data_IF_653282940345
#
_entry.id   IF_653282940345
#
_cell.length_a   1.000
_cell.length_b   1.000
_cell.length_c   1.000
_cell.angle_alpha   90.00
_cell.angle_beta   90.00
_cell.angle_gamma   90.00
#
_symmetry.space_group_name_H-M   'P 1'
#
loop_
_entity.id
_entity.type
_entity.pdbx_description
1 polymer ?
#
# COMPACT_ATOMS: atom_id res chain seq x y z
N UNK A 1 12.60 -15.43 -2.96
CA UNK A 1 11.08 -16.16 -2.23
C UNK A 1 10.07 -16.41 -3.36
N UNK A 2 10.16 -16.70 -4.74
CA UNK A 2 8.92 -17.19 -5.59
C UNK A 2 9.12 -18.76 -5.88
N UNK A 3 10.18 -19.26 -5.16
CA UNK A 3 10.02 -20.80 -5.00
C UNK A 3 9.99 -21.61 -3.08
N UNK A 4 9.24 -22.73 -3.37
CA UNK A 4 9.35 -23.60 -1.74
C UNK A 4 11.22 -23.15 -1.03
N UNK A 5 12.04 -23.46 -1.56
CA UNK A 5 13.35 -22.66 -0.76
C UNK A 5 13.50 -21.59 -0.35
N UNK A 6 13.19 -20.75 -1.65
CA UNK A 6 13.56 -19.18 -1.09
C UNK A 6 12.31 -18.85 0.26
N UNK A 7 11.05 -19.35 0.27
CA UNK A 7 9.85 -19.09 1.42
C UNK A 7 10.51 -19.71 2.31
N UNK A 8 10.89 -21.38 2.58
CA UNK A 8 11.93 -21.51 3.87
C UNK A 8 12.99 -20.49 3.96
N UNK A 9 13.90 -20.05 3.22
CA UNK A 9 14.70 -19.44 3.21
C UNK A 9 14.03 -18.22 4.21
N UNK A 10 13.31 -17.58 3.51
CA UNK A 10 12.45 -16.49 3.99
C UNK A 10 12.06 -16.47 5.36
N UNK A 11 11.44 -17.55 5.75
CA UNK A 11 10.73 -17.84 7.11
C UNK A 11 11.96 -18.19 7.94
N UNK A 12 13.09 -18.32 8.10
CA UNK A 12 14.24 -18.45 9.12
C UNK A 12 14.86 -16.93 8.93
N UNK A 13 14.78 -15.96 8.08
CA UNK A 13 15.44 -15.27 8.64
C UNK A 13 13.80 -14.58 9.22
N UNK A 14 12.77 -14.48 9.07
CA UNK A 14 11.97 -13.66 9.95
C UNK A 14 12.09 -14.17 11.36
N UNK A 15 12.49 -15.59 11.21
CA UNK A 15 12.67 -16.62 12.70
C UNK A 15 13.19 -15.20 13.98
N UNK A 16 14.00 -14.61 13.94
CA UNK A 16 14.15 -14.01 15.01
C UNK A 16 13.14 -12.47 15.59
N UNK A 17 12.47 -11.58 14.45
CA UNK A 17 11.38 -10.93 14.42
C UNK A 17 10.18 -11.73 14.75
N UNK A 18 9.98 -12.95 14.62
CA UNK A 18 8.56 -13.91 14.80
C UNK A 18 8.45 -13.97 16.51
N UNK A 19 9.95 -14.43 16.76
CA UNK A 19 10.04 -14.56 18.07
C UNK A 19 10.07 -13.22 19.53
N UNK A 20 10.44 -12.18 18.74
CA UNK A 20 10.66 -10.77 19.16
C UNK A 20 8.86 -10.17 19.32
N UNK A 21 8.31 -10.92 18.17
CA UNK A 21 6.80 -10.39 18.05
C UNK A 21 5.84 -10.88 19.31
N UNK A 22 6.06 -12.07 19.39
CA UNK A 22 5.26 -13.09 20.32
C UNK A 22 6.19 -12.97 21.81
N UNK A 23 7.19 -12.43 21.57
CA UNK A 23 7.91 -12.01 23.58
C UNK A 23 6.97 -10.68 23.70
N UNK A 24 6.67 -10.05 22.69
CA UNK A 24 6.55 -8.85 23.13
C UNK A 24 4.48 -8.52 23.03
N UNK A 25 4.41 -9.58 22.60
CA UNK A 25 2.69 -9.80 22.67
C UNK A 25 2.35 -8.92 21.56
N UNK A 26 2.85 -8.64 20.51
CA UNK A 26 2.75 -7.79 19.67
C UNK A 26 1.19 -7.69 18.48
N UNK A 27 0.42 -7.04 18.85
CA UNK A 27 -0.99 -7.25 18.13
C UNK A 27 -0.78 -6.85 16.37
N UNK A 28 0.22 -5.94 16.18
CA UNK A 28 -0.44 -5.45 14.97
C UNK A 28 1.47 -5.04 14.58
N UNK A 29 1.61 -5.43 12.91
CA UNK A 29 3.13 -5.10 12.85
C UNK A 29 2.56 -3.91 11.63
N UNK A 30 3.14 -2.96 11.51
CA UNK A 30 3.38 -1.37 10.86
C UNK A 30 4.47 -1.29 9.79
N UNK A 31 4.51 -2.38 8.68
CA UNK A 31 5.19 -1.58 7.59
C UNK A 31 5.58 -0.67 7.05
N UNK A 32 6.29 0.36 7.50
CA UNK A 32 6.70 1.76 7.04
C UNK A 32 7.88 1.41 6.12
N UNK A 33 7.71 1.29 4.96
CA UNK A 33 8.66 1.21 3.65
C UNK A 33 9.31 -0.14 3.95
N UNK A 34 8.73 -1.00 4.34
CA UNK A 34 9.92 -2.09 4.22
C UNK A 34 10.04 -2.92 2.96
N UNK A 35 10.72 -2.93 2.25
CA UNK A 35 11.45 -2.95 0.99
C UNK A 35 11.75 -4.34 0.46
N UNK A 36 10.91 -5.37 1.89
CA UNK A 36 11.26 -6.31 1.60
C UNK A 36 9.94 -7.49 2.11
N UNK A 37 9.75 -8.81 1.29
CA UNK A 37 8.67 -9.80 1.53
C UNK A 37 8.50 -10.48 2.90
N UNK A 38 7.81 -10.25 4.00
CA UNK A 38 7.90 -11.23 4.90
C UNK A 38 7.17 -12.09 5.55
N UNK A 39 7.31 -12.98 6.02
CA UNK A 39 6.42 -13.94 6.19
C UNK A 39 5.74 -14.16 7.93
N UNK A 40 6.10 -12.78 8.45
CA UNK A 40 5.22 -12.31 9.61
C UNK A 40 3.71 -12.32 9.02
N UNK A 41 2.58 -12.76 9.98
CA UNK A 41 1.58 -12.21 10.00
C UNK A 41 0.75 -10.80 10.61
N UNK A 42 -0.34 -10.22 10.84
CA UNK A 42 -0.82 -8.92 11.18
C UNK A 42 -0.31 -7.83 11.19
N UNK A 43 0.42 -7.74 9.94
CA UNK A 43 0.88 -6.64 9.15
C UNK A 43 -0.15 -5.79 8.10
N UNK A 44 0.32 -4.66 9.03
CA UNK A 44 -0.57 -3.16 7.84
C UNK A 44 1.02 -2.60 7.26
N UNK A 45 0.71 -2.53 5.66
CA UNK A 45 1.53 -1.98 4.92
C UNK A 45 0.72 -0.73 4.12
N UNK A 46 1.61 0.40 3.80
CA UNK A 46 1.26 1.65 3.13
C UNK A 46 1.58 1.86 1.80
N UNK A 47 0.92 1.67 0.47
CA UNK A 47 1.45 1.55 -1.00
C UNK A 47 1.18 3.18 -1.43
N UNK A 48 2.44 3.28 -1.90
CA UNK A 48 2.00 4.90 -2.90
C UNK A 48 1.45 5.04 -3.95
N UNK A 49 -0.14 4.77 -3.81
CA UNK A 49 -1.10 4.92 -5.07
C UNK A 49 -2.67 3.96 -4.53
N UNK A 50 -3.39 3.95 -5.46
CA UNK A 50 -5.14 4.03 -4.90
C UNK A 50 -5.27 2.75 -5.77
N UNK A 51 -5.02 1.42 -4.29
CA UNK A 51 -4.92 0.04 -4.58
C UNK A 51 -6.81 -0.40 -5.01
N UNK A 52 -7.87 0.54 -4.74
CA UNK A 52 -9.11 0.17 -5.42
C UNK A 52 -9.19 0.30 -6.91
N UNK A 53 -8.14 0.98 -7.76
CA UNK A 53 -8.47 1.14 -9.17
C UNK A 53 -7.98 -0.10 -9.68
N UNK A 54 -8.61 -0.92 -10.22
CA UNK A 54 -8.08 -2.22 -11.19
C UNK A 54 -8.00 -2.29 -12.63
N UNK A 55 -7.56 -3.19 -12.78
CA UNK A 55 -8.03 -3.38 -14.15
C UNK A 55 -8.73 -4.38 -15.12
N UNK A 56 -9.47 -4.76 -16.16
CA UNK A 56 -10.32 -5.25 -16.20
C UNK A 56 -10.43 -6.93 -15.99
N UNK A 57 -9.74 -7.66 -15.69
CA UNK A 57 -9.37 -8.69 -15.18
C UNK A 57 -9.18 -8.81 -13.51
N UNK A 58 -10.11 -7.60 -12.71
CA UNK A 58 -10.17 -7.16 -11.18
C UNK A 58 -8.65 -7.59 -10.66
N UNK A 59 -7.34 -7.41 -11.00
CA UNK A 59 -5.97 -7.22 -10.44
C UNK A 59 -6.15 -5.66 -10.48
N UNK A 60 -5.43 -5.37 -9.38
CA UNK A 60 -4.76 -3.93 -8.76
C UNK A 60 -4.08 -3.46 -10.07
N UNK A 61 -4.65 -2.55 -10.25
CA UNK A 61 -3.75 -1.83 -11.49
C UNK A 61 -2.22 -1.23 -11.01
N UNK A 62 -2.11 -0.39 -10.35
CA UNK A 62 -0.79 0.29 -9.52
C UNK A 62 -0.11 -0.57 -8.23
N UNK A 63 0.20 -1.26 -8.32
CA UNK A 63 1.21 -2.09 -7.66
C UNK A 63 2.99 -2.37 -7.68
N UNK A 64 3.50 -2.76 -6.76
CA UNK A 64 5.03 -2.60 -6.87
C UNK A 64 5.54 -1.19 -6.82
N UNK A 65 7.43 -0.94 -6.70
CA UNK A 65 8.06 0.25 -6.96
C UNK A 65 7.61 1.24 -7.44
N UNK A 66 7.18 1.49 -8.88
CA UNK A 66 6.88 2.37 -9.80
C UNK A 66 5.50 2.64 -9.57
N UNK A 67 4.98 2.55 -8.67
CA UNK A 67 3.26 2.93 -8.92
C UNK A 67 2.85 4.13 -9.00
N UNK A 68 3.72 4.97 -8.63
CA UNK A 68 3.33 6.49 -8.77
C UNK A 68 3.44 6.67 -10.53
N UNK A 69 5.08 6.04 -10.56
CA UNK A 69 5.65 6.94 -12.29
C UNK A 69 4.49 5.88 -12.85
N UNK A 70 4.16 4.64 -12.69
CA UNK A 70 3.24 3.98 -13.72
C UNK A 70 1.52 5.12 -13.75
N UNK A 71 1.21 5.01 -12.32
CA UNK A 71 0.31 5.96 -12.62
C UNK A 71 -0.04 7.27 -13.37
N UNK A 72 1.33 7.99 -12.79
CA UNK A 72 1.48 9.21 -13.76
C UNK A 72 1.68 9.31 -15.51
N UNK A 73 2.15 8.52 -15.41
CA UNK A 73 2.70 7.56 -17.15
C UNK A 73 0.91 7.04 -17.67
N UNK A 74 0.10 6.68 -16.72
CA UNK A 74 -1.17 6.14 -17.36
C UNK A 74 -2.06 7.57 -17.56
N UNK A 75 -1.54 8.56 -16.99
CA UNK A 75 -2.38 10.14 -17.34
C UNK A 75 -3.41 10.24 -16.16
N UNK A 76 -3.10 9.55 -14.78
CA UNK A 76 -4.23 9.48 -14.00
C UNK A 76 -3.97 11.12 -13.34
N UNK A 77 -4.93 11.76 -13.10
CA UNK A 77 -5.72 13.13 -12.95
C UNK A 77 -4.90 13.42 -11.04
N UNK A 78 -5.34 12.45 -10.63
CA UNK A 78 -4.68 12.39 -9.16
C UNK A 78 -3.96 11.05 -8.34
N UNK A 79 -3.02 11.51 -7.64
CA UNK A 79 -2.32 10.09 -6.47
C UNK A 79 -3.45 9.99 -5.67
N UNK A 80 -3.11 8.70 -4.87
CA UNK A 80 -3.85 8.21 -3.45
C UNK A 80 -2.43 7.53 -2.94
N UNK A 81 -2.81 7.12 -1.46
CA UNK A 81 -1.88 6.44 -0.80
C UNK A 81 -2.87 5.34 -0.45
N UNK A 82 -2.86 4.20 -0.05
CA UNK A 82 -3.27 3.00 0.39
C UNK A 82 -2.95 2.30 1.78
N UNK A 83 -3.43 2.16 2.28
CA UNK A 83 -3.57 1.11 3.70
C UNK A 83 -4.01 -0.48 3.57
N UNK A 84 -3.32 -1.40 3.49
CA UNK A 84 -3.69 -2.94 2.92
C UNK A 84 -3.19 -3.80 4.20
N UNK A 85 -4.16 -4.72 4.80
CA UNK A 85 -3.51 -5.72 5.45
C UNK A 85 -3.37 -6.86 4.87
N UNK A 86 -1.87 -7.34 5.28
CA UNK A 86 -1.05 -7.88 4.10
C UNK A 86 -1.40 -9.89 4.31
N UNK A 87 -1.42 -10.18 3.11
CA UNK A 87 -1.66 -11.90 3.16
C UNK A 87 -0.07 -12.05 2.13
N UNK A 88 -0.22 -13.70 1.86
CA UNK A 88 1.12 -14.12 1.11
C UNK A 88 0.98 -13.48 -0.48
N UNK A 89 0.74 -12.60 -1.04
CA UNK A 89 0.73 -11.86 -2.30
C UNK A 89 1.79 -10.53 -2.12
N UNK A 90 1.45 -9.89 -3.14
CA UNK A 90 2.51 -8.49 -3.25
C UNK A 90 1.29 -7.98 -3.12
N UNK A 91 1.27 -6.43 -2.49
CA UNK A 91 0.24 -5.83 -1.79
C UNK A 91 -1.63 -6.33 -3.23
N UNK A 92 -1.73 -7.47 -2.36
CA UNK A 92 -2.84 -8.49 -2.58
C UNK A 92 -4.07 -8.16 -1.38
N UNK A 93 -3.63 -7.93 -0.76
CA UNK A 93 -4.29 -7.98 1.03
C UNK A 93 -5.34 -7.31 0.99
N UNK A 94 -6.50 -7.40 1.98
CA UNK A 94 -7.32 -6.71 1.84
C UNK A 94 -7.28 -4.93 2.03
N UNK A 95 -7.76 -3.92 1.83
CA UNK A 95 -7.65 -2.70 1.70
C UNK A 95 -8.33 -1.98 2.70
N UNK A 96 -7.51 -1.61 3.81
CA UNK A 96 -8.00 -0.90 4.84
C UNK A 96 -8.62 0.80 4.66
N UNK A 97 -7.46 1.69 4.42
CA UNK A 97 -7.65 2.97 3.86
C UNK A 97 -6.91 3.33 2.42
N UNK A 98 -7.94 4.60 2.24
CA UNK A 98 -7.58 5.08 0.55
C UNK A 98 -7.49 6.36 0.83
N UNK A 99 -6.12 6.81 0.96
CA UNK A 99 -6.43 8.64 1.24
C UNK A 99 -6.80 9.64 0.51
N UNK A 100 -7.23 10.62 0.93
CA UNK A 100 -7.51 12.04 -0.10
C UNK A 100 -6.59 12.25 -1.46
N UNK A 101 -6.90 12.44 -2.38
CA UNK A 101 -6.05 12.78 -3.26
C UNK A 101 -5.73 13.72 -3.13
N UNK A 102 -4.41 13.48 -3.92
CA UNK A 102 -3.19 14.58 -4.41
C UNK A 102 -3.52 14.87 -5.76
N UNK A 103 -3.95 15.98 -7.02
CA UNK A 103 -3.28 16.69 -7.88
C UNK A 103 -1.83 16.22 -8.52
N UNK A 104 -2.23 15.80 -9.89
CA UNK A 104 -1.07 15.58 -10.76
C UNK A 104 -0.83 16.64 -11.24
N UNK A 105 0.46 17.56 -11.29
CA UNK A 105 0.72 18.82 -11.97
C UNK A 105 1.70 18.69 -12.37
N UNK A 106 1.74 18.57 -13.97
CA UNK A 106 2.68 18.22 -14.94
C UNK A 106 3.10 19.93 -15.91
N UNK A 107 4.10 19.83 -16.03
CA UNK A 107 4.75 20.54 -16.62
C UNK A 107 4.56 21.36 -17.60
N UNK A 108 4.01 19.80 -18.72
CA UNK A 108 3.59 19.69 -20.18
C UNK A 108 3.08 18.92 -20.43
N UNK A 109 2.27 18.59 -21.43
CA UNK A 109 1.55 17.20 -22.05
C UNK A 109 2.44 15.74 -21.48
N UNK A 110 1.71 14.37 -20.93
CA UNK A 110 2.10 14.08 -20.37
C UNK A 110 3.26 13.16 -21.91
N UNK A 111 2.44 13.10 -22.60
CA UNK A 111 2.85 12.62 -24.29
C UNK A 111 4.48 13.15 -24.64
N UNK A 112 4.65 14.11 -23.92
CA UNK A 112 5.89 15.15 -24.46
C UNK A 112 6.91 14.37 -23.22
N UNK A 113 6.31 14.72 -22.36
CA UNK A 113 7.14 14.24 -20.83
C UNK A 113 7.71 13.06 -21.04
N UNK A 114 7.06 12.19 -20.88
CA UNK A 114 7.51 10.52 -20.95
C UNK A 114 8.74 10.63 -21.95
N UNK A 115 9.10 11.60 -23.45
CA UNK A 115 10.24 11.49 -23.92
C UNK A 115 11.18 11.70 -23.29
N UNK A 116 11.37 12.51 -22.51
CA UNK A 116 12.28 12.90 -21.74
C UNK A 116 12.22 12.53 -20.48
N UNK A 117 12.70 11.16 -20.33
CA UNK A 117 13.08 10.63 -19.35
C UNK A 117 13.28 11.19 -17.75
N UNK A 118 14.46 12.11 -17.96
CA UNK A 118 15.34 12.80 -16.86
C UNK A 118 14.24 13.29 -16.29
N UNK A 119 13.81 14.52 -17.24
CA UNK A 119 12.27 15.23 -16.47
C UNK A 119 11.37 14.74 -15.84
N UNK A 120 10.82 13.30 -16.37
CA UNK A 120 9.71 12.61 -16.00
C UNK A 120 10.13 12.37 -14.74
N UNK A 121 11.17 11.49 -14.38
CA UNK A 121 11.25 10.88 -13.21
C UNK A 121 11.43 12.31 -11.92
N UNK A 122 11.90 13.17 -12.55
CA UNK A 122 12.04 14.18 -11.75
C UNK A 122 10.52 14.70 -11.18
N UNK A 123 9.50 15.06 -12.10
CA UNK A 123 8.45 15.05 -11.56
C UNK A 123 7.41 13.73 -10.90
N UNK A 124 8.08 12.87 -10.82
CA UNK A 124 7.51 11.65 -10.27
C UNK A 124 7.49 11.43 -8.98
N UNK A 125 9.19 11.75 -8.83
CA UNK A 125 9.50 11.76 -7.10
C UNK A 125 8.60 13.58 -6.64
N UNK A 126 9.03 14.49 -7.63
CA UNK A 126 8.36 15.72 -7.20
C UNK A 126 7.00 14.90 -6.19
N UNK A 127 6.15 13.98 -7.07
CA UNK A 127 4.75 14.16 -6.54
C UNK A 127 4.69 12.97 -5.82
N UNK A 128 5.68 11.70 -5.91
CA UNK A 128 5.85 10.52 -4.97
C UNK A 128 6.02 11.67 -3.00
N UNK A 129 6.87 12.59 -3.18
CA UNK A 129 7.19 13.21 -1.78
C UNK A 129 6.04 13.90 -1.53
N UNK A 130 5.03 14.46 -2.33
CA UNK A 130 3.74 15.40 -1.63
C UNK A 130 2.88 14.14 -1.79
N UNK A 131 2.79 12.85 -2.19
CA UNK A 131 1.99 11.70 -1.96
C UNK A 131 2.61 11.58 -0.54
N UNK A 132 3.29 11.08 -0.51
CA UNK A 132 4.25 10.90 1.27
C UNK A 132 3.41 11.61 1.96
N UNK A 133 3.80 12.79 2.23
CA UNK A 133 3.26 13.98 3.40
C UNK A 133 1.81 14.10 3.34
N UNK A 134 1.12 14.01 2.33
CA UNK A 134 -0.25 14.32 2.25
C UNK A 134 -1.32 13.28 2.15
N UNK A 135 -0.69 11.68 1.75
CA UNK A 135 -1.29 10.44 1.61
C UNK A 135 -0.37 9.58 2.62
N UNK A 136 0.41 9.16 2.63
CA UNK A 136 1.38 8.11 3.39
C UNK A 136 1.21 8.36 5.18
N UNK A 137 1.55 9.64 5.25
CA UNK A 137 1.93 9.98 6.72
C UNK A 137 0.33 10.24 7.59
N UNK A 138 -0.98 10.31 6.50
CA UNK A 138 -1.82 10.83 7.24
C UNK A 138 -2.99 9.22 7.34
N UNK A 139 -2.54 9.00 6.06
CA UNK A 139 -3.68 7.15 6.49
C UNK A 139 -2.93 6.19 7.08
N UNK A 140 -1.61 5.81 6.98
CA UNK A 140 -0.67 4.84 7.90
C UNK A 140 -0.95 4.66 9.70
N UNK A 141 -1.07 6.44 9.59
CA UNK A 141 -1.18 6.27 11.44
C UNK A 141 -2.30 6.16 11.91
N UNK A 142 -2.82 6.91 10.74
CA UNK A 142 -4.91 6.09 11.04
C UNK A 142 -5.72 5.07 10.84
N UNK A 143 -5.03 4.52 10.13
CA UNK A 143 -5.16 3.09 10.21
C UNK A 143 -4.70 2.50 11.43
N UNK A 144 -3.38 2.29 11.39
CA UNK A 144 -2.82 1.92 13.34
C UNK A 144 -4.40 2.75 14.21
N UNK A 145 -4.45 3.77 14.34
CA UNK A 145 -5.74 4.34 15.20
C UNK A 145 -6.95 3.47 15.17
N UNK A 146 -7.25 3.32 14.01
CA UNK A 146 -8.53 2.99 13.65
C UNK A 146 -9.00 1.41 14.31
N UNK A 147 -7.59 0.66 14.01
CA UNK A 147 -7.43 -0.83 14.33
C UNK A 147 -7.59 -0.84 16.16
N UNK A 148 -6.75 0.04 16.80
CA UNK A 148 -6.21 -0.10 18.37
C UNK A 148 -7.67 0.63 18.62
N UNK A 149 -8.87 1.26 17.98
CA UNK A 149 -10.09 1.21 18.68
C UNK A 149 -11.13 0.34 18.56
N UNK A 150 -10.43 -0.67 17.40
CA UNK A 150 -11.66 -1.67 17.32
C UNK A 150 -12.62 -1.72 16.30
N UNK A 151 -12.27 -0.21 15.62
CA UNK A 151 -13.46 -0.25 14.29
C UNK A 151 -13.04 -0.48 13.11
N UNK A 152 -12.37 -1.37 12.95
CA UNK A 152 -11.58 -2.38 11.52
C UNK A 152 -12.30 -3.51 12.25
N UNK A 153 -12.71 -4.62 11.03
CA UNK A 153 -13.08 -6.09 11.20
C UNK A 153 -12.70 -6.41 9.82
N UNK A 154 -12.21 -7.70 9.85
CA UNK A 154 -12.46 -8.68 8.46
C UNK A 154 -13.25 -10.02 8.54
N UNK A 155 -13.79 -10.11 7.45
CA UNK A 155 -14.82 -11.68 7.33
C UNK A 155 -14.22 -12.61 7.08
N UNK A 156 -14.78 -14.09 6.98
CA UNK A 156 -14.24 -15.14 6.77
C UNK A 156 -13.52 -14.64 4.95
N UNK A 157 -14.18 -13.98 4.05
CA UNK A 157 -13.68 -13.64 3.28
C UNK A 157 -12.94 -12.76 2.49
N UNK A 158 -12.42 -12.03 3.71
CA UNK A 158 -11.16 -10.83 4.12
C UNK A 158 -11.63 -9.53 3.53
N UNK A 159 -13.37 -9.67 3.57
CA UNK A 159 -13.72 -8.24 3.34
C UNK A 159 -13.83 -7.24 4.35
N UNK A 160 -13.38 -6.11 4.04
CA UNK A 160 -12.84 -4.86 5.53
C UNK A 160 -14.16 -4.51 5.88
N UNK A 161 -14.51 -4.25 7.24
CA UNK A 161 -15.53 -3.27 7.99
C UNK A 161 -15.04 -2.19 8.22
N UNK A 162 -15.52 -1.25 8.50
CA UNK A 162 -15.43 0.12 9.31
C UNK A 162 -16.68 0.31 10.44
N UNK A 163 -16.66 0.38 11.64
CA UNK A 163 -18.01 0.50 12.33
C UNK A 163 -19.18 -0.67 11.58
N UNK A 164 -18.93 -2.17 11.43
CA UNK A 164 -20.13 -2.45 11.03
C UNK A 164 -20.59 -2.43 9.49
N UNK A 165 -20.00 -1.22 8.86
CA UNK A 165 -20.21 -1.24 7.67
C UNK A 165 -18.84 -1.87 6.52
N UNK A 166 -19.57 -2.40 5.63
CA UNK A 166 -18.19 -3.12 4.68
C UNK A 166 -17.89 -1.82 3.66
N UNK A 167 -16.56 -1.84 3.78
CA UNK A 167 -15.85 -1.00 2.75
C UNK A 167 -14.62 -2.14 1.62
N UNK A 168 -15.38 -2.44 0.85
CA UNK A 168 -14.43 -3.47 0.18
C UNK A 168 -13.48 -2.83 -0.67
N UNK A 169 -13.52 -1.81 -0.62
CA UNK A 169 -12.58 -0.58 -1.99
C UNK A 169 -11.80 0.16 -0.97
N UNK A 170 -11.66 0.21 0.79
CA UNK A 170 -10.91 1.14 1.50
C UNK A 170 -11.84 2.07 1.64
N UNK A 171 -11.43 2.19 3.13
CA UNK A 171 -12.49 3.75 4.03
C UNK A 171 -11.43 4.68 3.63
N UNK A 172 -12.60 5.68 3.55
CA UNK A 172 -12.01 6.95 3.06
C UNK A 172 -12.77 8.00 4.35
N UNK A 173 -11.86 9.01 4.48
CA UNK A 173 -12.53 9.90 5.43
C UNK A 173 -12.10 11.33 4.89
#
# INVERSE_FOLDING_TARGET
>A
INTPEGLAVRREYDSVARRLVEAFEIDVITLGGYMSYTTLNRCINVHPSDLSIRLPDNRRKYVGDNAVRDAIAAGENTLRASTLWTDEGVDTGPLLMVSDPIYVNLPEPIEILIKNNKKFLRVVDEHQQRLKKQGDWKVFPRTVEMIARGQFALDEDNCVYVDGRPVPDGYRE
#
